data_IF_712070479181
#
_entry.id   IF_712070479181
#
_cell.length_a   1.000
_cell.length_b   1.000
_cell.length_c   1.000
_cell.angle_alpha   90.00
_cell.angle_beta   90.00
_cell.angle_gamma   90.00
#
_symmetry.space_group_name_H-M   'P 1'
#
loop_
_entity.id
_entity.type
_entity.pdbx_description
1 polymer ?
#
# COMPACT_ATOMS: atom_id res chain seq x y z
N UNK A 1 7.08 -47.32 -5.88
CA UNK A 1 5.59 -46.23 -5.43
C UNK A 1 6.21 -45.30 -4.53
N UNK A 2 6.79 -44.16 -4.76
CA UNK A 2 6.99 -43.65 -3.34
C UNK A 2 6.10 -42.36 -2.86
N UNK A 3 5.85 -42.71 -1.63
CA UNK A 3 4.66 -42.50 -0.40
C UNK A 3 4.77 -40.66 -0.41
N UNK A 4 4.26 -39.97 -0.69
CA UNK A 4 4.02 -38.46 -0.81
C UNK A 4 4.25 -37.73 0.23
N UNK A 5 5.03 -37.25 1.51
CA UNK A 5 4.99 -36.60 2.56
C UNK A 5 4.39 -35.09 2.49
N UNK A 6 3.14 -35.07 2.96
CA UNK A 6 2.38 -34.58 3.35
C UNK A 6 3.24 -33.48 4.18
N UNK A 7 4.05 -31.84 4.20
CA UNK A 7 4.44 -30.80 5.02
C UNK A 7 3.23 -30.23 5.49
N UNK A 8 3.04 -30.36 6.44
CA UNK A 8 1.94 -29.17 7.33
C UNK A 8 2.38 -27.83 7.63
N UNK A 9 2.03 -26.95 6.38
CA UNK A 9 2.95 -25.49 6.86
C UNK A 9 1.96 -25.07 7.56
N UNK A 10 2.54 -24.76 9.01
CA UNK A 10 2.16 -24.04 10.25
C UNK A 10 1.43 -22.84 10.34
N UNK A 11 0.51 -22.23 10.25
CA UNK A 11 0.29 -21.01 10.43
C UNK A 11 0.72 -20.56 12.06
N UNK A 12 2.06 -19.88 12.46
CA UNK A 12 2.64 -19.32 13.49
C UNK A 12 1.56 -17.76 13.70
N UNK A 13 0.32 -17.74 14.19
CA UNK A 13 -0.05 -16.46 14.47
C UNK A 13 0.47 -16.34 15.87
N UNK A 14 1.73 -15.05 15.99
CA UNK A 14 2.26 -14.70 17.67
C UNK A 14 1.02 -13.65 17.74
N UNK A 15 0.32 -13.79 18.88
CA UNK A 15 -0.31 -12.18 19.06
C UNK A 15 0.79 -11.53 20.47
N UNK A 16 1.04 -10.76 20.04
CA UNK A 16 1.40 -9.86 21.26
C UNK A 16 0.63 -9.19 21.50
N UNK A 17 -0.25 -9.08 23.10
CA UNK A 17 -0.89 -8.18 23.71
C UNK A 17 -0.01 -6.84 24.38
N UNK A 18 -0.25 -5.75 23.97
CA UNK A 18 0.28 -4.84 25.03
C UNK A 18 -1.13 -3.96 24.82
N UNK A 19 -1.44 -2.86 25.68
CA UNK A 19 -2.96 -2.60 25.77
C UNK A 19 -2.26 -0.63 24.96
N UNK A 20 -3.04 0.01 25.21
CA UNK A 20 -3.14 0.93 23.91
C UNK A 20 -2.34 2.26 24.80
N UNK A 21 -1.82 2.85 23.61
CA UNK A 21 -1.56 4.28 24.10
C UNK A 21 -2.69 5.33 23.32
N UNK A 22 -3.68 5.59 23.51
CA UNK A 22 -4.38 6.53 22.75
C UNK A 22 -3.62 7.56 22.48
N UNK A 23 -4.02 8.20 20.78
CA UNK A 23 -2.99 8.80 20.06
C UNK A 23 -1.45 8.15 19.50
N UNK A 24 -1.44 7.12 19.19
CA UNK A 24 -0.37 6.25 19.03
C UNK A 24 -0.67 6.12 17.75
N UNK A 25 0.60 5.36 16.66
CA UNK A 25 0.47 4.73 15.19
C UNK A 25 -0.37 3.57 15.49
N UNK A 26 -1.17 3.69 14.80
CA UNK A 26 -1.86 1.83 14.74
C UNK A 26 -0.88 0.58 15.00
N UNK A 27 -1.45 -0.38 15.08
CA UNK A 27 -0.72 -1.57 15.42
C UNK A 27 -0.50 -1.84 14.39
N UNK A 28 0.46 -2.33 13.73
CA UNK A 28 0.86 -2.97 12.10
C UNK A 28 1.21 -4.32 12.08
N UNK A 29 0.49 -5.17 11.41
CA UNK A 29 1.16 -6.80 11.59
C UNK A 29 1.08 -7.25 10.13
N UNK A 30 2.25 -8.04 9.90
CA UNK A 30 1.96 -9.00 8.34
C UNK A 30 1.92 -10.54 8.32
N UNK A 31 1.32 -10.91 8.03
CA UNK A 31 1.28 -12.52 7.85
C UNK A 31 2.17 -12.88 6.47
N UNK A 32 2.63 -13.91 6.08
CA UNK A 32 3.25 -14.25 5.08
C UNK A 32 2.94 -15.69 4.57
N UNK A 33 2.01 -15.71 3.47
CA UNK A 33 1.57 -17.30 2.86
C UNK A 33 2.38 -18.04 1.78
N UNK A 34 3.20 -18.78 1.75
CA UNK A 34 3.59 -19.60 0.68
C UNK A 34 5.13 -18.28 0.06
N UNK A 35 5.30 -19.11 -0.83
CA UNK A 35 6.87 -18.03 -1.30
C UNK A 35 6.80 -16.44 -2.39
N UNK A 36 6.54 -15.76 -1.33
CA UNK A 36 6.56 -14.23 -1.43
C UNK A 36 7.84 -13.85 -2.18
N UNK A 37 7.74 -13.02 -2.89
CA UNK A 37 8.93 -12.86 -3.69
C UNK A 37 9.69 -11.61 -3.20
N UNK A 38 11.25 -11.88 -2.96
CA UNK A 38 11.89 -10.78 -2.34
C UNK A 38 12.20 -9.84 -3.13
N UNK A 39 11.88 -9.16 -3.91
CA UNK A 39 12.08 -8.21 -5.20
C UNK A 39 11.27 -7.18 -4.73
N UNK A 40 10.48 -7.43 -3.89
CA UNK A 40 8.85 -6.87 -3.27
C UNK A 40 9.69 -5.78 -2.60
N UNK A 41 11.11 -6.15 -1.74
CA UNK A 41 11.21 -4.96 -0.65
C UNK A 41 11.52 -3.83 -1.01
N UNK A 42 11.34 -2.50 -0.43
CA UNK A 42 11.19 -1.32 -1.23
C UNK A 42 9.94 -0.22 -0.51
N UNK A 43 10.41 0.71 -0.85
CA UNK A 43 8.91 1.95 -0.88
C UNK A 43 8.56 2.53 -2.24
N UNK A 44 7.16 2.10 -1.57
CA UNK A 44 6.47 2.20 -3.31
C UNK A 44 4.87 3.62 -3.09
N UNK A 45 4.73 4.20 -3.88
CA UNK A 45 3.47 4.92 -4.47
C UNK A 45 2.82 3.85 -4.97
N UNK A 46 1.87 3.37 -4.14
CA UNK A 46 0.71 2.72 -4.94
C UNK A 46 -0.22 3.56 -4.93
N UNK A 47 -1.01 3.87 -6.69
CA UNK A 47 -1.93 4.60 -7.35
C UNK A 47 -2.90 3.50 -7.65
N UNK A 48 -4.32 3.69 -6.80
CA UNK A 48 -5.05 2.63 -6.71
C UNK A 48 -6.48 3.45 -8.18
N UNK A 49 -6.93 3.32 -9.00
CA UNK A 49 -7.74 3.43 -10.17
C UNK A 49 -9.41 3.14 -9.24
N UNK A 50 -9.65 3.94 -8.51
CA UNK A 50 -11.36 3.55 -8.12
C UNK A 50 -12.54 3.76 -9.33
N UNK A 51 -12.89 3.03 -9.89
CA UNK A 51 -13.89 2.80 -11.02
C UNK A 51 -15.17 3.20 -10.25
N UNK A 52 -15.85 3.88 -10.24
CA UNK A 52 -17.44 4.81 -9.67
C UNK A 52 -18.13 3.97 -10.67
N UNK A 53 -19.39 4.39 -9.88
CA UNK A 53 -20.94 4.39 -10.31
C UNK A 53 -20.65 5.42 -11.91
N UNK A 54 -21.28 5.16 -13.40
CA UNK A 54 -21.11 5.69 -13.70
C UNK A 54 -19.55 5.61 -15.24
N UNK A 55 -18.65 4.97 -14.82
CA UNK A 55 -17.07 4.86 -15.22
C UNK A 55 -16.45 6.05 -14.95
N UNK A 56 -16.60 6.61 -14.17
CA UNK A 56 -15.39 7.43 -13.65
C UNK A 56 -14.71 7.01 -12.64
N UNK A 57 -13.31 7.31 -13.04
CA UNK A 57 -11.99 6.96 -12.54
C UNK A 57 -11.59 8.13 -11.33
N UNK A 58 -11.52 7.62 -10.11
CA UNK A 58 -11.17 8.23 -9.00
C UNK A 58 -9.29 7.70 -8.48
N UNK A 59 -8.64 8.34 -9.26
CA UNK A 59 -7.28 7.82 -8.32
C UNK A 59 -7.16 8.30 -7.06
N UNK A 60 -6.53 7.23 -6.16
CA UNK A 60 -6.60 6.62 -4.68
C UNK A 60 -4.20 6.82 -4.72
N UNK A 61 -4.00 7.47 -3.82
CA UNK A 61 -2.66 6.91 -3.18
C UNK A 61 -2.06 6.40 -2.32
N UNK A 62 -1.82 5.66 -1.96
CA UNK A 62 -1.34 4.81 -0.60
C UNK A 62 0.49 4.68 -1.01
N UNK A 63 1.02 4.90 0.21
CA UNK A 63 2.37 4.41 0.48
C UNK A 63 2.91 3.81 1.20
N UNK A 64 3.31 2.60 0.52
CA UNK A 64 3.87 1.23 1.19
C UNK A 64 5.93 1.09 1.02
N UNK A 65 5.77 0.48 2.21
CA UNK A 65 6.80 0.12 2.44
C UNK A 65 7.31 -1.36 3.16
N UNK A 66 7.73 -2.02 1.92
CA UNK A 66 7.87 -3.42 2.35
C UNK A 66 9.42 -3.66 2.62
N UNK A 67 9.50 -4.40 3.42
CA UNK A 67 10.99 -4.64 4.31
C UNK A 67 11.47 -5.77 5.16
N UNK A 68 12.75 -6.44 5.00
CA UNK A 68 12.92 -7.87 5.40
C UNK A 68 12.41 -7.31 7.39
N UNK A 69 11.61 -8.06 7.68
CA UNK A 69 11.42 -8.38 9.12
C UNK A 69 12.43 -9.46 9.76
N UNK A 70 12.62 -9.69 10.89
CA UNK A 70 13.26 -10.78 11.86
C UNK A 70 12.71 -12.56 11.57
N UNK A 71 11.36 -11.94 10.86
CA UNK A 71 11.06 -13.54 10.85
C UNK A 71 10.48 -13.90 9.18
N UNK A 72 9.79 -12.60 8.76
CA UNK A 72 9.32 -12.38 7.11
C UNK A 72 9.31 -11.26 6.94
N UNK A 73 8.87 -11.26 5.53
CA UNK A 73 8.85 -9.69 5.03
C UNK A 73 7.47 -9.26 5.39
N UNK A 74 7.95 -7.77 6.03
CA UNK A 74 6.86 -6.91 6.76
C UNK A 74 5.78 -5.56 5.57
N UNK A 75 5.04 -6.02 5.51
CA UNK A 75 4.18 -4.55 5.05
C UNK A 75 4.16 -3.11 6.13
N UNK A 76 4.76 -2.62 5.85
CA UNK A 76 3.92 -1.44 6.74
C UNK A 76 3.04 -0.14 6.07
N UNK A 77 2.03 0.58 6.16
CA UNK A 77 1.21 1.11 5.06
C UNK A 77 1.94 2.71 5.85
N UNK A 78 2.35 3.32 5.15
CA UNK A 78 2.64 4.93 5.52
C UNK A 78 1.80 5.72 5.56
N UNK A 79 0.95 5.64 6.43
CA UNK A 79 0.39 6.87 6.79
C UNK A 79 0.37 8.58 7.31
N UNK A 80 1.12 8.96 6.18
CA UNK A 80 1.51 10.30 5.55
C UNK A 80 0.99 11.04 4.75
N UNK A 81 0.79 12.29 4.77
CA UNK A 81 0.21 13.42 3.82
C UNK A 81 1.34 13.04 2.46
N UNK A 82 0.88 12.96 0.90
CA UNK A 82 1.29 13.50 -0.16
C UNK A 82 2.64 14.47 -0.14
N UNK A 83 3.37 14.92 -0.59
CA UNK A 83 3.62 15.62 -1.37
C UNK A 83 2.70 16.80 -1.81
N UNK A 84 2.91 18.35 -1.63
CA UNK A 84 1.87 19.08 -2.04
C UNK A 84 1.51 18.85 -3.70
N UNK A 85 3.08 18.82 -4.68
CA UNK A 85 2.39 18.65 -5.68
C UNK A 85 2.55 17.17 -6.01
N UNK A 86 2.16 16.52 -5.57
CA UNK A 86 2.04 15.09 -5.92
C UNK A 86 0.30 14.94 -5.63
N UNK A 87 -0.30 15.41 -4.25
CA UNK A 87 -1.38 16.05 -3.96
C UNK A 87 -2.24 16.58 -5.72
N UNK A 88 -2.03 17.54 -5.72
CA UNK A 88 -2.01 18.35 -6.74
C UNK A 88 -2.47 17.47 -7.85
N UNK A 89 -1.58 17.06 -8.79
CA UNK A 89 -1.28 16.11 -9.75
C UNK A 89 -2.56 14.72 -9.09
N UNK A 90 -2.67 14.41 -8.41
CA UNK A 90 -3.78 13.18 -8.14
C UNK A 90 -5.20 13.82 -8.18
N UNK A 91 -4.97 14.86 -7.29
CA UNK A 91 -6.87 16.11 -7.60
C UNK A 91 -6.38 16.08 -9.13
N UNK A 92 -5.76 16.54 -10.29
CA UNK A 92 -6.02 17.31 -11.52
C UNK A 92 -6.18 15.61 -12.21
N UNK A 93 -5.78 14.79 -12.02
CA UNK A 93 -6.13 13.28 -12.94
C UNK A 93 -7.39 12.59 -12.24
N UNK A 94 -7.53 13.01 -11.69
CA UNK A 94 -9.21 12.50 -10.83
C UNK A 94 -10.10 13.25 -11.16
N UNK A 95 -10.25 15.02 -11.52
CA UNK A 95 -11.02 15.61 -12.42
C UNK A 95 -10.64 15.86 -13.83
N UNK A 96 -10.03 14.80 -14.44
CA UNK A 96 -9.51 14.45 -16.33
C UNK A 96 -9.97 13.19 -15.81
N UNK A 97 -10.89 12.33 -14.90
CA UNK A 97 -11.17 10.99 -15.00
C UNK A 97 -10.09 9.89 -15.36
N UNK A 98 -8.75 10.64 -15.12
CA UNK A 98 -7.61 9.75 -15.26
C UNK A 98 -6.90 8.89 -14.52
N UNK A 99 -5.98 7.84 -14.23
CA UNK A 99 -5.10 7.42 -13.42
C UNK A 99 -3.84 8.22 -13.05
N UNK A 100 -3.43 8.95 -12.06
CA UNK A 100 -1.84 9.18 -11.99
C UNK A 100 -0.97 8.37 -12.34
N UNK A 101 -0.13 9.03 -13.46
CA UNK A 101 1.51 8.33 -14.06
C UNK A 101 1.85 9.22 -13.37
N UNK A 102 2.91 8.82 -12.41
CA UNK A 102 3.72 9.88 -11.86
C UNK A 102 5.24 9.47 -12.70
N UNK A 103 6.03 10.81 -12.39
CA UNK A 103 7.40 11.26 -13.13
C UNK A 103 8.68 10.50 -12.87
N UNK A 104 9.58 10.18 -13.18
CA UNK A 104 10.80 10.55 -12.24
C UNK A 104 11.60 10.85 -11.24
N UNK A 105 10.47 12.41 -11.47
CA UNK A 105 11.11 13.61 -10.88
C UNK A 105 9.94 13.31 -9.85
N UNK A 106 8.75 13.16 -9.42
CA UNK A 106 8.03 12.96 -8.52
C UNK A 106 8.11 11.85 -7.76
N UNK A 107 8.73 10.76 -8.52
CA UNK A 107 9.05 9.69 -7.26
C UNK A 107 10.60 10.07 -6.62
N UNK A 108 11.41 10.71 -7.58
CA UNK A 108 12.40 11.71 -6.60
C UNK A 108 12.10 12.58 -5.45
N UNK A 109 11.62 13.52 -5.62
CA UNK A 109 10.65 13.87 -4.69
C UNK A 109 10.24 13.73 -3.48
N UNK A 110 9.13 12.94 -3.52
CA UNK A 110 8.58 11.72 -3.00
C UNK A 110 9.94 11.23 -2.39
N UNK A 111 10.85 10.36 -2.93
CA UNK A 111 11.95 9.76 -2.31
C UNK A 111 12.51 10.64 -1.01
N UNK A 112 12.99 11.91 -1.47
CA UNK A 112 13.39 12.83 -0.77
C UNK A 112 13.22 13.56 0.62
N UNK A 113 11.75 13.20 0.52
CA UNK A 113 11.15 13.55 1.72
C UNK A 113 10.80 12.34 2.06
N UNK A 114 10.90 11.37 2.34
CA UNK A 114 10.10 10.24 2.22
C UNK A 114 9.71 10.01 4.29
N UNK A 115 11.03 9.91 5.18
CA UNK A 115 10.67 10.04 6.28
C UNK A 115 10.53 11.64 7.12
N UNK A 116 10.65 12.59 6.51
CA UNK A 116 10.14 13.67 7.25
C UNK A 116 8.38 14.27 6.24
N UNK A 117 7.64 13.24 6.17
CA UNK A 117 6.31 13.77 5.53
C UNK A 117 5.54 13.78 6.45
N UNK A 118 4.62 15.02 6.51
CA UNK A 118 3.61 14.84 7.85
C UNK A 118 3.09 13.55 8.11
N UNK A 119 2.50 13.37 8.95
CA UNK A 119 1.58 12.44 9.37
C UNK A 119 -0.05 12.95 8.87
N UNK A 120 -0.39 11.63 8.53
CA UNK A 120 -1.78 11.76 8.34
C UNK A 120 -2.64 11.78 9.29
N UNK A 121 -3.68 12.54 9.75
CA UNK A 121 -4.35 12.13 10.51
C UNK A 121 -5.67 11.05 10.21
N UNK A 122 -5.57 9.86 10.88
CA UNK A 122 -6.53 8.76 10.27
C UNK A 122 -6.94 7.77 12.06
N UNK A 123 -7.87 7.86 11.90
CA UNK A 123 -8.75 6.78 13.39
C UNK A 123 -8.22 5.75 12.83
N UNK A 124 -7.39 5.27 12.50
CA UNK A 124 -7.25 3.71 12.47
C UNK A 124 -6.34 3.32 13.39
N UNK A 125 -7.06 2.31 13.92
CA UNK A 125 -6.01 1.83 15.78
C UNK A 125 -5.47 0.28 15.10
N UNK A 126 -5.62 -0.63 14.58
CA UNK A 126 -5.03 -1.88 13.82
C UNK A 126 -4.84 -2.10 12.37
N UNK A 127 -3.93 -2.53 12.00
CA UNK A 127 -3.66 -2.67 10.16
C UNK A 127 -3.14 -4.31 10.46
N UNK A 128 -3.79 -5.17 9.64
CA UNK A 128 -3.04 -6.42 9.39
C UNK A 128 -2.92 -6.96 8.19
N UNK A 129 -1.76 -6.66 7.43
CA UNK A 129 -1.35 -7.23 5.92
C UNK A 129 -1.28 -9.00 6.00
N UNK A 130 -1.42 -9.45 4.54
CA UNK A 130 -0.91 -10.60 4.23
C UNK A 130 -0.39 -10.70 3.02
N UNK A 131 0.79 -11.09 2.94
CA UNK A 131 1.16 -11.44 1.44
C UNK A 131 1.43 -12.83 1.22
N UNK A 132 0.89 -12.94 0.51
CA UNK A 132 0.37 -14.42 -0.68
C UNK A 132 0.89 -14.49 -2.02
N UNK A 133 2.25 -15.41 -1.83
CA UNK A 133 2.48 -15.95 -2.43
C UNK A 133 2.20 -16.87 -4.25
N UNK A 134 2.72 -16.48 -5.22
CA UNK A 134 1.79 -17.67 -6.49
C UNK A 134 1.50 -19.05 -6.06
N UNK A 135 0.64 -19.27 -6.63
CA UNK A 135 -0.34 -20.32 -6.48
C UNK A 135 -0.36 -21.18 -4.96
N UNK A 136 -0.49 -20.15 -3.81
CA UNK A 136 -0.86 -20.17 -2.65
C UNK A 136 -2.82 -19.68 -2.93
N UNK A 137 -3.24 -20.30 -2.17
CA UNK A 137 -5.08 -19.97 -2.80
C UNK A 137 -5.58 -20.36 -0.98
N UNK A 138 -5.81 -18.93 -0.11
CA UNK A 138 -6.56 -19.09 0.98
C UNK A 138 -7.87 -19.28 0.31
N UNK A 139 -8.94 -19.96 1.37
CA UNK A 139 -10.59 -19.71 1.01
C UNK A 139 -11.09 -18.32 1.08
N UNK A 140 -10.59 -17.58 1.86
CA UNK A 140 -11.37 -15.91 1.86
C UNK A 140 -11.02 -15.37 0.58
N UNK A 141 -10.01 -15.43 -0.18
CA UNK A 141 -9.54 -14.26 -1.35
C UNK A 141 -10.60 -14.58 -2.27
N UNK A 142 -10.90 -13.96 -3.58
CA UNK A 142 -11.71 -14.09 -4.44
C UNK A 142 -11.35 -14.41 -5.68
N UNK A 143 -11.91 -15.35 -5.90
CA UNK A 143 -11.71 -16.67 -7.09
C UNK A 143 -10.79 -16.06 -8.58
N UNK A 144 -10.90 -14.71 -8.76
CA UNK A 144 -10.14 -14.14 -9.82
C UNK A 144 -8.78 -13.82 -9.47
N UNK A 145 -8.18 -13.66 -8.00
CA UNK A 145 -6.60 -14.01 -7.61
C UNK A 145 -6.23 -15.19 -7.81
N UNK A 146 -6.60 -16.34 -8.34
CA UNK A 146 -6.62 -18.03 -8.05
C UNK A 146 -5.47 -18.42 -9.41
N UNK A 147 -5.78 -17.53 -10.71
CA UNK A 147 -5.40 -18.45 -12.47
C UNK A 147 -4.24 -17.98 -12.37
N UNK A 148 -4.15 -16.36 -12.47
CA UNK A 148 -2.47 -15.64 -12.49
C UNK A 148 -1.94 -14.73 -12.27
N UNK A 149 -2.43 -14.71 -10.84
CA UNK A 149 -1.37 -14.00 -9.76
C UNK A 149 -0.51 -14.16 -9.34
N UNK A 150 0.45 -13.23 -9.67
CA UNK A 150 2.44 -13.53 -9.35
C UNK A 150 2.14 -13.04 -7.92
N UNK A 151 1.79 -12.20 -7.26
CA UNK A 151 1.22 -12.28 -6.16
C UNK A 151 0.23 -11.82 -5.37
N UNK A 152 -0.61 -12.11 -4.05
CA UNK A 152 -1.89 -11.32 -3.96
C UNK A 152 -1.22 -10.37 -2.25
N UNK A 153 -1.51 -8.90 -2.13
CA UNK A 153 -1.34 -7.97 -0.93
C UNK A 153 -3.10 -8.08 -0.12
N UNK A 154 -3.09 -8.22 1.25
CA UNK A 154 -4.40 -7.66 1.85
C UNK A 154 -3.91 -7.25 2.76
N UNK A 155 -4.76 -5.71 2.77
CA UNK A 155 -4.83 -5.01 3.58
C UNK A 155 -6.53 -4.67 4.51
N UNK A 156 -6.24 -4.95 5.78
CA UNK A 156 -7.66 -4.94 6.75
C UNK A 156 -7.21 -4.04 7.66
N UNK A 157 -7.91 -2.80 7.15
CA UNK A 157 -8.32 -1.95 8.29
C UNK A 157 -9.03 -2.04 9.65
N UNK A 158 -8.99 -1.32 10.65
CA UNK A 158 -10.09 -1.86 11.74
C UNK A 158 -9.89 -0.05 12.37
N UNK A 159 -10.99 0.75 11.87
CA UNK A 159 -10.85 2.03 12.49
C UNK A 159 -12.10 2.27 14.10
N UNK A 160 -11.53 3.05 14.44
CA UNK A 160 -12.20 3.67 16.08
C UNK A 160 -13.66 3.60 16.13
N UNK A 161 -13.68 3.48 17.05
CA UNK A 161 -15.57 3.43 17.46
C UNK A 161 -15.64 4.64 16.72
N UNK A 162 -15.44 5.75 16.67
CA UNK A 162 -16.36 6.97 16.19
C UNK A 162 -16.42 7.12 15.20
N UNK A 163 -15.96 5.92 14.28
CA UNK A 163 -15.89 6.02 12.61
C UNK A 163 -17.36 5.73 12.34
N UNK A 164 -17.83 5.29 10.98
CA UNK A 164 -19.29 4.83 11.12
C UNK A 164 -18.68 3.87 9.82
N UNK A 165 -17.70 4.00 9.20
CA UNK A 165 -16.77 2.89 9.09
C UNK A 165 -15.84 2.06 9.75
N UNK A 166 -16.26 1.10 10.10
CA UNK A 166 -15.75 -0.09 11.10
C UNK A 166 -14.57 -0.78 10.56
N UNK A 167 -14.65 -1.55 9.56
CA UNK A 167 -13.66 -2.20 8.73
C UNK A 167 -13.48 -1.60 7.37
N UNK A 168 -12.24 -1.84 6.71
CA UNK A 168 -12.16 -1.87 5.51
C UNK A 168 -11.31 -3.24 5.30
N UNK A 169 -11.64 -3.58 4.21
CA UNK A 169 -10.41 -4.85 3.54
C UNK A 169 -10.26 -4.27 2.01
N UNK A 170 -8.55 -4.30 1.65
CA UNK A 170 -8.66 -3.98 0.34
C UNK A 170 -7.35 -5.52 -0.31
N UNK A 171 -8.02 -5.65 -0.95
CA UNK A 171 -7.26 -6.87 -2.08
C UNK A 171 -6.51 -6.37 -2.94
N UNK A 172 -5.29 -6.51 -3.48
CA UNK A 172 -4.24 -6.64 -4.29
C UNK A 172 -3.83 -7.46 -5.39
N UNK A 173 -4.12 -8.06 -6.33
CA UNK A 173 -3.64 -9.14 -6.91
C UNK A 173 -2.90 -8.70 -8.24
N UNK A 174 -1.32 -9.24 -7.87
CA UNK A 174 -0.54 -8.44 -8.59
C UNK A 174 -0.41 -9.55 -9.99
N UNK A 175 -0.91 -8.97 -11.15
CA UNK A 175 -1.12 -9.79 -12.40
C UNK A 175 0.71 -9.11 -13.25
N UNK A 176 0.94 -8.12 -13.32
CA UNK A 176 2.33 -7.86 -13.60
C UNK A 176 3.47 -7.30 -12.42
N UNK A 177 4.78 -7.94 -12.93
CA UNK A 177 5.86 -7.63 -11.65
C UNK A 177 7.07 -7.31 -12.44
N UNK A 178 7.73 -6.03 -12.08
CA UNK A 178 8.88 -5.66 -12.39
C UNK A 178 10.06 -4.93 -11.23
N UNK A 179 10.85 -4.63 -11.28
CA UNK A 179 11.72 -4.28 -10.43
C UNK A 179 11.66 -2.97 -9.99
N UNK A 180 10.68 -2.02 -10.90
CA UNK A 180 10.22 -0.78 -10.94
C UNK A 180 8.85 -0.57 -10.42
N UNK A 181 7.88 -1.37 -10.65
CA UNK A 181 6.76 -1.34 -10.39
C UNK A 181 5.85 -2.70 -10.30
N UNK A 182 4.68 -2.96 -9.96
CA UNK A 182 4.02 -3.00 -9.96
C UNK A 182 2.08 -3.48 -10.49
N UNK A 183 1.85 -4.24 -11.10
CA UNK A 183 0.86 -3.73 -11.64
C UNK A 183 -0.41 -4.76 -11.73
N UNK A 184 -1.99 -4.66 -11.31
CA UNK A 184 -3.21 -5.56 -11.35
C UNK A 184 -3.80 -4.87 -11.06
N UNK A 185 -5.15 -5.69 -10.33
CA UNK A 185 -6.29 -5.28 -10.38
C UNK A 185 -6.74 -5.22 -8.92
N UNK A 186 -7.36 -4.32 -7.92
CA UNK A 186 -7.91 -3.94 -6.48
C UNK A 186 -8.98 -3.94 -6.79
N UNK A 187 -9.48 -4.89 -5.51
CA UNK A 187 -11.10 -4.67 -5.30
C UNK A 187 -10.89 -4.46 -3.51
N UNK A 188 -11.58 -3.38 -2.83
CA UNK A 188 -11.74 -2.41 -1.46
C UNK A 188 -13.33 -2.64 -1.14
N UNK A 189 -13.35 -3.60 0.38
CA UNK A 189 -14.84 -3.62 0.80
C UNK A 189 -15.09 -3.01 1.91
N UNK A 190 -15.22 -1.66 2.48
CA UNK A 190 -15.34 -1.29 3.24
C UNK A 190 -17.01 -1.60 3.95
N UNK A 191 -17.50 -1.88 5.72
CA UNK A 191 -18.46 -1.90 6.00
C UNK A 191 -18.26 -0.81 7.36
N UNK A 192 -19.90 -0.52 6.71
CA UNK A 192 -20.22 0.94 8.00
C UNK A 192 -21.25 0.33 8.75
N UNK A 193 -21.20 0.47 10.26
CA UNK A 193 -22.15 0.44 10.96
C UNK A 193 -23.61 1.39 11.15
N UNK A 194 -24.52 0.73 10.26
CA UNK A 194 -25.66 1.70 10.40
C UNK A 194 -26.85 0.73 11.00
N UNK A 195 -27.63 1.45 11.24
CA UNK A 195 -28.90 0.27 11.72
C UNK A 195 -29.43 -1.04 10.74
N UNK A 196 -29.20 -0.54 9.15
CA UNK A 196 -29.00 -1.46 8.44
C UNK A 196 -27.42 -1.44 7.66
N UNK A 197 -26.59 -2.47 8.07
CA UNK A 197 -25.30 -2.18 7.45
C UNK A 197 -25.10 -2.09 5.99
N UNK A 198 -24.13 -1.12 5.86
CA UNK A 198 -24.20 -0.76 4.27
C UNK A 198 -22.49 -1.03 3.97
N UNK A 199 -22.44 -1.52 2.99
CA UNK A 199 -20.63 -2.20 2.01
C UNK A 199 -20.89 -1.12 1.32
N UNK A 200 -19.48 -0.91 0.94
CA UNK A 200 -19.12 -0.09 0.06
C UNK A 200 -18.01 -0.61 -0.19
N UNK A 201 -18.24 -1.04 -1.86
CA UNK A 201 -17.19 -1.62 -3.07
C UNK A 201 -16.94 -0.93 -3.37
N UNK A 202 -15.35 -0.44 -3.53
CA UNK A 202 -14.34 0.49 -5.04
C UNK A 202 -13.92 -1.22 -5.48
N UNK A 203 -13.79 -1.54 -7.08
CA UNK A 203 -12.51 -1.82 -7.99
C UNK A 203 -11.90 -0.97 -8.40
N UNK A 204 -11.04 -1.94 -9.33
CA UNK A 204 -10.52 -1.14 -10.44
C UNK A 204 -8.98 -1.72 -10.42
N UNK A 205 -8.23 -0.76 -11.17
CA UNK A 205 -7.02 -1.24 -11.48
C UNK A 205 -5.84 -0.83 -10.25
N UNK A 206 -4.63 -1.11 -10.13
CA UNK A 206 -3.54 -0.31 -8.99
C UNK A 206 -2.26 -0.40 -9.74
N UNK A 207 -1.29 0.45 -9.83
CA UNK A 207 -0.10 -0.02 -10.22
C UNK A 207 0.84 1.05 -8.96
N UNK A 208 1.50 0.38 -8.74
CA UNK A 208 2.84 0.64 -7.79
C UNK A 208 3.74 0.92 -7.93
N UNK A 209 4.35 2.22 -8.16
CA UNK A 209 5.56 2.74 -8.73
C UNK A 209 6.87 2.81 -7.49
N UNK A 210 7.80 1.96 -7.66
CA UNK A 210 8.91 1.99 -6.67
C UNK A 210 9.38 3.55 -6.74
N UNK A 211 9.79 3.89 -5.42
CA UNK A 211 10.08 5.06 -4.95
C UNK A 211 11.90 4.98 -4.90
N UNK A 212 12.75 5.16 -5.50
CA UNK A 212 14.31 4.96 -5.19
C UNK A 212 14.51 5.40 -3.96
N UNK A 213 15.33 4.33 -3.75
CA UNK A 213 16.13 4.92 -2.38
C UNK A 213 17.55 5.92 -2.46
N UNK A 214 17.21 7.18 -2.32
CA UNK A 214 18.00 8.12 -2.40
C UNK A 214 18.32 8.84 -1.31
N UNK A 215 20.32 9.32 -1.16
CA UNK A 215 20.88 8.90 0.30
C UNK A 215 20.02 10.43 0.50
N UNK A 216 19.82 10.75 1.69
CA UNK A 216 19.70 11.97 2.15
C UNK A 216 20.18 13.13 1.52
N UNK A 217 19.69 14.32 1.14
CA UNK A 217 20.63 15.15 0.78
C UNK A 217 21.02 15.82 2.11
N UNK A 218 22.29 16.16 1.90
CA UNK A 218 22.79 16.53 3.34
C UNK A 218 22.47 18.42 2.93
N UNK A 219 22.18 18.76 4.30
CA UNK A 219 21.46 20.02 4.72
C UNK A 219 22.86 21.10 3.95
N UNK A 220 24.27 20.55 3.50
CA UNK A 220 25.13 21.49 2.90
C UNK A 220 24.71 21.39 1.52
N UNK A 221 24.40 20.28 0.78
CA UNK A 221 23.84 20.37 -0.59
C UNK A 221 23.13 20.89 -1.06
N UNK A 222 21.79 21.05 -0.02
CA UNK A 222 20.85 22.68 -0.31
C UNK A 222 21.57 23.69 0.07
N UNK A 223 22.49 24.01 0.85
CA UNK A 223 23.35 25.50 0.72
C UNK A 223 24.33 25.77 -0.21
N UNK A 224 24.63 24.56 -0.82
CA UNK A 224 25.60 24.95 -1.75
C UNK A 224 24.85 25.19 -3.11
N UNK A 225 23.80 24.25 -3.46
CA UNK A 225 22.38 24.94 -4.11
C UNK A 225 22.30 26.14 -4.25
N UNK A 226 21.89 26.32 -2.84
CA UNK A 226 21.24 28.13 -2.85
C UNK A 226 22.87 28.91 -3.49
N UNK A 227 23.28 28.22 -2.92
CA UNK A 227 25.02 29.65 -3.30
C UNK A 227 25.31 29.52 -4.64
N UNK A 228 24.98 28.30 -5.37
CA UNK A 228 25.76 28.07 -6.76
C UNK A 228 24.98 28.74 -7.20
N UNK A 229 23.24 28.96 -7.41
CA UNK A 229 22.46 29.49 -7.98
C UNK A 229 22.07 28.25 -9.54
N UNK A 230 21.40 27.19 -9.08
CA UNK A 230 21.17 26.73 -10.46
C UNK A 230 19.32 26.85 -10.33
N UNK A 231 19.18 28.00 -10.31
CA UNK A 231 17.90 28.28 -11.60
C UNK A 231 18.31 28.26 -12.90
N UNK A 232 17.60 27.06 -13.21
CA UNK A 232 17.54 26.69 -14.71
C UNK A 232 16.01 27.19 -14.59
N UNK A 233 15.93 27.97 -16.56
CA UNK A 233 14.84 29.09 -16.61
C UNK A 233 13.59 28.18 -16.60
N UNK A 234 12.75 29.23 -16.67
CA UNK A 234 11.03 28.95 -16.82
C UNK A 234 10.43 28.42 -17.90
#
# INVERSE_FOLDING_TARGET
MPRWVHRAAGAAVLLALLAPDASGQPTEGTAVEGDVPADLVGRWLVVEQNRLQGGMVHPFARLWEIRQGPVHLELVLRRVRLPEALSTKLVAAGSANRPLIPTDGDLRALAERWDDLPASATDVHRIDHRLVGPGTHPPDLPHEAETSSSLVIVTDERFSESRTVKTSRAVYTVRGRAPAYLAGTFVSVSMAETPAPASITLKGDFQAYRVPLVPPRSRLHRLLDTLFGRDEPS
#
